data_IF_887031683310
#
_entry.id   IF_887031683310
#
_cell.length_a   1.000
_cell.length_b   1.000
_cell.length_c   1.000
_cell.angle_alpha   90.00
_cell.angle_beta   90.00
_cell.angle_gamma   90.00
#
_symmetry.space_group_name_H-M   'P 1'
#
loop_
_entity.id
_entity.type
_entity.pdbx_description
1 polymer ?
#
# COMPACT_ATOMS: atom_id res chain seq x y z
N UNK A 1 -46.47 12.40 -7.54
CA UNK A 1 -46.27 10.95 -6.42
C UNK A 1 -45.22 9.99 -7.91
N UNK A 2 -45.60 9.66 -9.05
CA UNK A 2 -45.32 9.29 -9.79
C UNK A 2 -43.78 9.62 -10.93
N UNK A 3 -44.08 11.16 -10.81
CA UNK A 3 -42.63 11.63 -11.29
C UNK A 3 -41.05 11.04 -10.27
N UNK A 4 -41.37 11.29 -8.81
CA UNK A 4 -40.31 10.87 -7.90
C UNK A 4 -39.80 9.22 -7.69
N UNK A 5 -40.86 8.58 -8.17
CA UNK A 5 -40.97 6.87 -8.11
C UNK A 5 -39.94 6.45 -9.41
N UNK A 6 -40.40 7.22 -10.67
CA UNK A 6 -39.72 7.14 -12.24
C UNK A 6 -38.27 7.71 -11.99
N UNK A 7 -37.93 8.68 -11.50
CA UNK A 7 -36.86 9.18 -11.10
C UNK A 7 -35.77 8.15 -10.29
N UNK A 8 -36.65 7.77 -8.97
CA UNK A 8 -35.81 6.80 -8.28
C UNK A 8 -35.35 5.50 -8.98
N UNK A 9 -36.27 5.09 -9.72
CA UNK A 9 -36.00 3.68 -10.08
C UNK A 9 -34.86 3.97 -11.54
N UNK A 10 -35.04 4.88 -11.89
CA UNK A 10 -33.83 5.41 -13.23
C UNK A 10 -32.29 5.55 -12.59
N UNK A 11 -32.22 6.38 -11.24
CA UNK A 11 -31.38 6.20 -10.50
C UNK A 11 -31.23 4.98 -9.79
N UNK A 12 -31.39 4.42 -9.02
CA UNK A 12 -31.45 3.00 -8.59
C UNK A 12 -30.64 2.32 -9.57
N UNK A 13 -31.36 1.98 -11.59
CA UNK A 13 -30.95 0.89 -12.32
C UNK A 13 -29.63 1.35 -12.66
N UNK A 14 -29.59 3.08 -12.90
CA UNK A 14 -28.11 3.40 -13.72
C UNK A 14 -26.80 2.86 -12.38
N UNK A 15 -27.29 2.93 -10.90
CA UNK A 15 -26.20 2.57 -10.33
C UNK A 15 -26.28 0.85 -10.33
N UNK A 16 -27.26 -0.02 -10.25
CA UNK A 16 -27.44 -1.49 -10.51
C UNK A 16 -26.12 -1.78 -11.52
N UNK A 17 -26.61 -1.25 -12.73
CA UNK A 17 -25.32 -1.23 -14.07
C UNK A 17 -23.98 -0.92 -13.75
N UNK A 18 -23.66 0.25 -12.99
CA UNK A 18 -22.62 0.58 -12.72
C UNK A 18 -21.81 -0.40 -12.08
N UNK A 19 -22.69 -0.71 -11.03
CA UNK A 19 -22.01 -1.70 -10.02
C UNK A 19 -21.74 -3.08 -10.49
N UNK A 20 -23.02 -3.51 -11.26
CA UNK A 20 -22.76 -5.05 -11.99
C UNK A 20 -21.66 -4.54 -12.92
N UNK A 21 -20.78 -3.40 -13.67
CA UNK A 21 -19.97 -3.44 -14.48
C UNK A 21 -18.76 -3.51 -14.15
N UNK A 22 -18.64 -2.71 -12.44
CA UNK A 22 -17.73 -2.17 -11.61
C UNK A 22 -16.98 -3.57 -11.17
N UNK A 23 -18.08 -4.86 -10.94
CA UNK A 23 -18.10 -6.14 -10.20
C UNK A 23 -17.62 -7.30 -10.99
N UNK A 24 -17.96 -6.78 -12.70
CA UNK A 24 -17.48 -8.12 -13.84
C UNK A 24 -15.88 -8.63 -13.97
N UNK A 25 -15.85 -10.09 -13.53
CA UNK A 25 -14.68 -9.99 -13.71
C UNK A 25 -14.02 -10.56 -14.89
N UNK A 26 -13.12 -9.32 -14.98
CA UNK A 26 -12.34 -9.37 -16.24
C UNK A 26 -11.54 -10.97 -16.62
N UNK A 27 -10.86 -11.65 -15.53
CA UNK A 27 -9.88 -12.48 -15.59
C UNK A 27 -9.72 -12.84 -14.36
N UNK A 28 -9.03 -14.56 -14.49
CA UNK A 28 -8.63 -14.98 -13.03
C UNK A 28 -6.90 -14.79 -13.34
N UNK A 29 -6.52 -14.45 -11.89
CA UNK A 29 -5.11 -14.85 -11.76
C UNK A 29 -5.49 -15.17 -10.55
N UNK A 30 -4.77 -16.83 -10.72
CA UNK A 30 -4.94 -17.90 -9.73
C UNK A 30 -6.49 -18.63 -9.35
N UNK A 31 -6.22 -18.07 -7.84
CA UNK A 31 -7.83 -18.28 -7.31
C UNK A 31 -8.65 -16.66 -7.35
N UNK A 32 -7.88 -16.10 -7.81
CA UNK A 32 -8.42 -14.46 -7.21
C UNK A 32 -9.02 -14.01 -8.24
N UNK A 33 -10.34 -13.45 -8.44
CA UNK A 33 -10.92 -12.79 -9.68
C UNK A 33 -11.36 -11.41 -9.67
N UNK A 34 -10.01 -11.02 -10.85
CA UNK A 34 -10.08 -9.32 -11.16
C UNK A 34 -10.87 -8.94 -11.97
N UNK A 35 -11.79 -7.86 -11.63
CA UNK A 35 -12.81 -7.30 -11.60
C UNK A 35 -12.25 -5.50 -12.13
N UNK A 36 -12.87 -4.95 -12.77
CA UNK A 36 -12.35 -3.21 -12.89
C UNK A 36 -12.46 -2.71 -11.66
N UNK A 37 -13.59 -2.73 -10.51
CA UNK A 37 -13.32 -2.62 -9.55
C UNK A 37 -11.82 -3.08 -8.11
N UNK A 38 -11.34 -4.17 -8.36
CA UNK A 38 -10.17 -4.53 -7.68
C UNK A 38 -8.70 -3.50 -8.64
N UNK A 39 -9.18 -3.55 -9.83
CA UNK A 39 -8.56 -2.51 -10.49
C UNK A 39 -8.24 -1.20 -10.61
N UNK A 40 -9.27 -0.68 -9.74
CA UNK A 40 -9.44 0.63 -9.69
C UNK A 40 -9.40 0.81 -8.04
N UNK A 41 -9.83 -0.14 -6.79
CA UNK A 41 -9.15 -0.13 -5.32
C UNK A 41 -7.13 -0.12 -5.58
N UNK A 42 -6.93 -1.09 -6.60
CA UNK A 42 -5.12 -0.99 -6.45
C UNK A 42 -4.53 -0.21 -6.39
N UNK A 43 -4.79 0.96 -7.39
CA UNK A 43 -4.51 2.54 -8.12
C UNK A 43 -4.55 3.35 -7.15
N UNK A 44 -6.13 3.52 -6.37
CA UNK A 44 -6.36 4.14 -5.43
C UNK A 44 -5.65 3.85 -4.43
N UNK A 45 -5.57 2.50 -3.50
CA UNK A 45 -4.74 2.30 -2.50
C UNK A 45 -2.87 2.70 -3.13
N UNK A 46 -2.43 2.19 -4.02
CA UNK A 46 -0.98 2.52 -4.24
C UNK A 46 -1.32 4.46 -4.30
N UNK A 47 -1.62 4.83 -4.59
CA UNK A 47 -1.78 6.12 -4.92
C UNK A 47 -1.67 6.95 -3.31
N UNK A 48 -2.71 6.47 -2.53
CA UNK A 48 -2.86 6.92 -1.10
C UNK A 48 -1.22 6.26 -0.42
N UNK A 49 -0.84 4.98 -0.66
CA UNK A 49 0.55 5.13 0.13
C UNK A 49 1.47 5.60 -0.23
N UNK A 50 1.53 6.43 -1.61
CA UNK A 50 2.40 7.41 -1.72
C UNK A 50 2.31 8.61 -0.93
N UNK A 51 1.46 8.79 -1.22
CA UNK A 51 0.63 10.21 -0.12
C UNK A 51 1.22 10.44 1.14
N UNK A 52 0.75 8.73 1.64
CA UNK A 52 1.15 8.76 3.11
C UNK A 52 2.45 8.54 3.34
N UNK A 53 3.11 7.57 2.61
CA UNK A 53 4.34 7.87 2.67
C UNK A 53 5.29 9.15 2.68
N UNK A 54 5.05 10.06 1.76
CA UNK A 54 5.65 11.33 1.68
C UNK A 54 4.74 12.24 3.02
N UNK A 55 4.32 12.06 3.06
CA UNK A 55 3.60 12.92 4.69
C UNK A 55 4.67 12.69 5.95
N UNK A 56 4.15 11.09 5.77
CA UNK A 56 5.05 10.44 7.36
C UNK A 56 6.72 10.84 7.25
N UNK A 57 7.24 10.96 5.83
CA UNK A 57 8.60 11.18 6.09
C UNK A 57 8.51 13.07 6.37
N UNK A 58 7.74 13.86 5.65
CA UNK A 58 8.07 15.24 6.04
C UNK A 58 7.51 15.36 7.52
N UNK A 59 6.66 14.52 8.27
CA UNK A 59 5.93 14.63 9.14
C UNK A 59 7.45 13.98 10.65
N UNK A 60 8.32 13.55 10.10
CA UNK A 60 9.57 13.13 10.92
C UNK A 60 10.80 14.13 10.36
N UNK A 61 10.76 14.97 9.53
CA UNK A 61 11.66 15.60 9.13
C UNK A 61 11.76 17.03 9.95
N UNK A 62 10.22 17.37 10.26
CA UNK A 62 10.19 18.81 10.88
C UNK A 62 9.28 18.63 11.87
N UNK A 63 9.06 17.67 12.13
CA UNK A 63 8.47 17.90 13.94
C UNK A 63 9.35 16.74 14.81
N UNK A 64 9.89 15.43 14.77
CA UNK A 64 10.49 14.75 15.28
C UNK A 64 11.90 14.56 15.18
N UNK A 65 12.41 14.44 14.36
CA UNK A 65 13.64 14.91 13.67
C UNK A 65 13.92 16.52 13.69
N UNK A 66 13.26 17.35 13.60
CA UNK A 66 13.86 18.70 13.77
C UNK A 66 14.35 18.91 15.39
N UNK A 67 13.69 18.22 16.55
CA UNK A 67 14.24 18.90 17.50
C UNK A 67 15.54 17.96 17.92
N UNK A 68 15.85 16.91 17.10
CA UNK A 68 16.77 16.26 17.65
C UNK A 68 18.57 17.19 17.21
N UNK A 69 19.66 16.93 18.00
CA UNK A 69 20.78 17.06 17.69
C UNK A 69 21.37 17.11 16.74
N UNK A 70 20.96 16.01 15.65
CA UNK A 70 21.39 15.41 14.33
C UNK A 70 21.42 15.51 13.67
N UNK A 71 22.91 15.76 12.50
CA UNK A 71 22.94 16.56 11.23
C UNK A 71 22.09 15.87 10.66
N UNK A 72 21.84 17.33 9.34
CA UNK A 72 20.64 17.11 8.49
C UNK A 72 20.83 16.16 7.71
N UNK A 73 21.68 15.55 7.17
CA UNK A 73 21.95 14.50 6.58
C UNK A 73 21.61 13.21 7.31
N UNK A 74 22.16 13.25 8.26
CA UNK A 74 21.83 11.78 9.13
C UNK A 74 19.95 12.28 9.12
N UNK A 75 18.92 13.15 9.52
CA UNK A 75 17.85 12.76 9.12
C UNK A 75 17.03 13.00 7.87
N UNK A 76 18.13 13.36 7.20
CA UNK A 76 17.06 12.62 5.94
C UNK A 76 17.59 11.49 5.68
N UNK A 77 18.68 10.47 6.04
CA UNK A 77 18.45 9.22 5.67
C UNK A 77 17.54 8.32 6.70
N UNK A 78 17.58 8.60 7.57
CA UNK A 78 16.61 7.97 8.44
C UNK A 78 14.92 8.63 8.19
N UNK A 79 14.76 9.73 7.62
CA UNK A 79 13.55 9.91 7.19
C UNK A 79 12.92 8.96 6.02
N UNK A 80 13.97 8.74 4.70
CA UNK A 80 13.97 8.14 3.72
C UNK A 80 13.40 6.84 3.74
N UNK A 81 15.01 6.03 4.74
CA UNK A 81 14.93 4.73 5.09
C UNK A 81 13.26 4.27 5.82
N UNK A 82 12.56 5.06 6.88
CA UNK A 82 10.99 4.50 7.30
C UNK A 82 10.55 5.00 5.83
N UNK A 83 10.48 5.78 5.18
CA UNK A 83 9.62 6.05 3.76
C UNK A 83 9.79 4.82 3.06
N UNK A 84 11.15 4.33 2.59
CA UNK A 84 11.08 3.26 1.88
C UNK A 84 10.53 1.86 2.19
N UNK A 85 10.81 1.82 3.88
CA UNK A 85 10.41 0.69 4.14
C UNK A 85 8.86 0.43 4.47
N UNK A 86 7.99 1.64 4.04
CA UNK A 86 6.78 1.48 4.44
C UNK A 86 6.12 1.35 2.90
N UNK A 87 7.03 2.18 1.84
CA UNK A 87 6.34 2.06 0.63
C UNK A 87 6.81 0.29 0.56
N UNK A 88 7.67 -0.53 0.41
CA UNK A 88 7.39 -1.89 0.65
C UNK A 88 7.01 -2.95 1.07
N UNK A 89 6.32 -2.57 2.60
CA UNK A 89 5.87 -3.11 3.24
C UNK A 89 4.28 -2.98 2.57
N UNK A 90 3.64 -1.38 2.43
CA UNK A 90 2.56 -0.86 1.39
C UNK A 90 2.57 -1.77 0.24
N UNK A 91 3.27 -2.00 -0.33
CA UNK A 91 3.28 -2.63 -1.52
C UNK A 91 2.84 -3.94 -1.67
N UNK A 92 3.79 -4.52 -0.63
CA UNK A 92 3.15 -5.99 -0.28
C UNK A 92 1.53 -6.14 0.03
N UNK A 93 0.97 -5.43 1.10
CA UNK A 93 0.11 -5.37 1.69
C UNK A 93 -0.74 -5.18 0.41
N UNK A 94 -0.99 -4.37 -0.50
CA UNK A 94 -1.71 -3.39 -1.74
C UNK A 94 -1.87 -4.85 -2.39
N UNK A 95 -0.30 -5.61 -2.94
CA UNK A 95 -0.33 -6.55 -4.10
C UNK A 95 -1.66 -8.03 -3.40
N UNK A 96 -1.18 -7.97 -1.78
CA UNK A 96 -1.93 -9.42 -0.91
C UNK A 96 -3.52 -9.14 -1.21
N UNK A 97 -3.62 -7.49 -1.12
CA UNK A 97 -4.97 -7.12 -0.46
C UNK A 97 -6.04 -7.87 -2.14
N UNK A 98 -5.40 -7.96 -3.58
CA UNK A 98 -5.73 -8.02 -4.57
C UNK A 98 -5.65 -9.36 -5.09
N UNK A 99 -5.28 -10.27 -3.96
CA UNK A 99 -5.86 -11.78 -3.92
C UNK A 99 -4.17 -12.51 -4.81
N UNK A 100 -3.15 -11.81 -4.79
CA UNK A 100 -1.53 -12.34 -5.66
C UNK A 100 -0.93 -13.24 -4.10
N UNK A 101 -0.84 -14.27 -4.40
CA UNK A 101 -0.41 -14.95 -3.24
C UNK A 101 1.35 -14.85 -3.40
N UNK A 102 1.80 -13.94 -2.39
CA UNK A 102 3.00 -13.85 -1.88
C UNK A 102 3.79 -14.49 -1.18
N UNK A 103 2.76 -15.60 -0.64
CA UNK A 103 3.94 -16.68 0.10
C UNK A 103 5.22 -17.08 -0.24
N UNK A 104 5.70 -17.03 -1.32
CA UNK A 104 7.07 -17.56 -1.93
C UNK A 104 7.82 -16.30 -1.30
N UNK A 105 7.41 -14.87 -1.69
CA UNK A 105 7.91 -14.06 -1.35
C UNK A 105 8.10 -13.27 0.22
N UNK A 106 7.39 -13.89 0.92
CA UNK A 106 7.28 -13.87 2.43
C UNK A 106 8.64 -14.99 2.79
N UNK A 107 8.98 -16.28 2.32
CA UNK A 107 9.89 -16.74 2.41
C UNK A 107 10.94 -16.22 2.22
N UNK A 108 11.57 -15.69 1.32
CA UNK A 108 12.46 -15.24 0.25
C UNK A 108 12.74 -13.95 1.15
N UNK A 109 11.67 -12.70 1.37
CA UNK A 109 11.83 -12.00 2.75
C UNK A 109 12.46 -12.40 4.16
N UNK A 110 12.02 -13.31 4.72
CA UNK A 110 12.19 -14.41 5.65
C UNK A 110 13.74 -14.39 5.68
N UNK A 111 14.17 -14.92 4.69
CA UNK A 111 15.73 -15.64 4.76
C UNK A 111 16.79 -14.10 4.31
N UNK A 112 16.53 -13.38 3.81
CA UNK A 112 16.60 -12.41 3.37
C UNK A 112 17.11 -11.35 4.82
N UNK A 113 15.87 -11.50 5.62
CA UNK A 113 15.84 -11.05 6.86
C UNK A 113 17.08 -11.30 7.66
N UNK A 114 16.76 -12.90 7.72
CA UNK A 114 17.72 -13.57 8.91
C UNK A 114 19.33 -13.48 8.25
N UNK A 115 19.66 -13.45 7.24
CA UNK A 115 21.17 -13.20 6.61
C UNK A 115 21.38 -11.79 6.90
N UNK A 116 20.57 -10.38 7.10
CA UNK A 116 20.49 -9.06 7.21
C UNK A 116 21.32 -9.55 8.87
N UNK A 117 20.27 -9.87 9.55
CA UNK A 117 20.67 -9.78 10.69
C UNK A 117 21.75 -10.22 11.11
N UNK A 118 22.07 -11.36 10.81
CA UNK A 118 23.65 -12.15 11.34
C UNK A 118 24.99 -11.01 10.56
N UNK A 119 24.46 -10.51 9.60
CA UNK A 119 25.23 -9.40 8.84
C UNK A 119 25.36 -8.08 9.67
N UNK A 120 24.71 -7.64 10.31
CA UNK A 120 24.21 -6.64 11.64
C UNK A 120 24.98 -6.78 12.71
N UNK A 121 24.72 -8.11 12.96
CA UNK A 121 25.23 -9.17 14.36
C UNK A 121 27.22 -8.32 14.30
N UNK A 122 27.85 -8.54 13.76
CA UNK A 122 29.18 -8.52 13.38
C UNK A 122 29.24 -6.77 13.57
N UNK A 123 28.21 -6.19 13.13
CA UNK A 123 29.08 -4.44 13.21
C UNK A 123 28.45 -3.73 14.73
N UNK A 124 27.36 -4.53 15.18
CA UNK A 124 27.11 -4.37 16.99
C UNK A 124 28.13 -5.12 17.93
N UNK A 125 28.68 -5.81 17.59
CA UNK A 125 29.82 -6.63 18.38
C UNK A 125 31.18 -5.69 18.47
N UNK A 126 31.54 -4.66 17.41
CA UNK A 126 32.50 -4.35 17.03
C UNK A 126 31.74 -3.01 17.68
N UNK A 127 30.76 -2.25 18.26
CA UNK A 127 30.87 -0.88 18.66
C UNK A 127 31.00 -1.06 20.28
#
# INVERSE_FOLDING_TARGET
MDYFNDFLSRVLNVISEFLFIFNRTLFKIGDSEVSIGTIVIFFASFYLLIVVSKNVRLLLLNKILARSKLKKSFRESIANGVRITMMLIGTIIIIQAVGIDLSALSLLAGALGVGIGFGFQKVTDNL
#
